data_IF_046728051424
#
_entry.id   IF_046728051424
#
_cell.length_a   1.000
_cell.length_b   1.000
_cell.length_c   1.000
_cell.angle_alpha   90.00
_cell.angle_beta   90.00
_cell.angle_gamma   90.00
#
_symmetry.space_group_name_H-M   'P 1'
#
loop_
_entity.id
_entity.type
_entity.pdbx_description
1 polymer ?
#
# COMPACT_ATOMS: atom_id res chain seq x y z
N UNK A 1 -32.77 35.67 -16.12
CA UNK A 1 -31.47 35.40 -16.30
C UNK A 1 -30.30 35.46 -14.75
N UNK A 2 -29.81 34.46 -14.66
CA UNK A 2 -29.45 34.34 -13.96
C UNK A 2 -27.84 34.51 -13.55
N UNK A 3 -27.14 34.95 -13.42
CA UNK A 3 -25.23 34.64 -13.26
C UNK A 3 -24.63 33.48 -12.71
N UNK A 4 -24.49 33.03 -12.81
CA UNK A 4 -23.77 31.69 -12.74
C UNK A 4 -22.40 31.71 -12.04
N UNK A 5 -21.90 31.73 -10.24
CA UNK A 5 -20.20 31.57 -10.35
C UNK A 5 -19.53 30.84 -11.34
N UNK A 6 -18.43 31.56 -11.16
CA UNK A 6 -17.61 30.58 -12.31
C UNK A 6 -16.85 29.51 -11.36
N UNK A 7 -16.79 28.53 -11.53
CA UNK A 7 -16.61 27.52 -11.10
C UNK A 7 -14.90 27.62 -11.85
N UNK A 8 -13.39 27.39 -10.78
CA UNK A 8 -12.73 28.06 -11.12
C UNK A 8 -11.80 26.97 -11.61
N UNK A 9 -11.62 26.53 -12.32
CA UNK A 9 -10.75 25.09 -12.80
C UNK A 9 -10.29 24.89 -12.50
N UNK A 10 -9.68 23.81 -11.58
CA UNK A 10 -8.80 23.11 -10.32
C UNK A 10 -7.54 22.39 -10.81
N UNK A 11 -7.53 22.67 -11.98
CA UNK A 11 -6.16 21.53 -13.58
C UNK A 11 -5.32 22.57 -13.08
N UNK A 12 -4.42 22.61 -12.27
CA UNK A 12 -3.33 23.12 -12.23
C UNK A 12 -2.22 22.42 -13.10
N UNK A 13 -1.63 22.75 -14.41
CA UNK A 13 -1.16 22.61 -15.61
C UNK A 13 0.57 22.13 -15.22
N UNK A 14 0.32 20.41 -15.04
CA UNK A 14 1.62 20.27 -14.70
C UNK A 14 1.72 18.94 -13.59
N UNK A 15 0.67 18.73 -13.15
CA UNK A 15 0.24 17.28 -12.42
C UNK A 15 0.68 16.25 -13.97
N UNK A 16 1.31 15.52 -14.21
CA UNK A 16 1.51 14.45 -15.22
C UNK A 16 1.08 13.13 -13.81
N UNK A 17 0.25 13.10 -14.36
CA UNK A 17 -0.97 11.87 -14.17
C UNK A 17 0.47 10.91 -14.45
N UNK A 18 1.14 10.19 -13.28
CA UNK A 18 2.31 9.85 -13.43
C UNK A 18 2.04 8.29 -14.86
N UNK A 19 2.00 8.42 -16.16
CA UNK A 19 1.39 7.75 -17.25
C UNK A 19 1.80 6.31 -17.35
N UNK A 20 2.27 5.59 -15.68
CA UNK A 20 2.44 4.34 -15.91
C UNK A 20 1.27 3.26 -15.56
N UNK A 21 1.51 2.13 -15.87
CA UNK A 21 0.31 1.41 -15.69
C UNK A 21 -0.61 1.09 -14.02
N UNK A 22 -1.12 0.81 -13.69
CA UNK A 22 -1.46 0.69 -12.82
C UNK A 22 -1.14 -0.56 -12.01
N UNK A 23 -0.81 -0.76 -10.71
CA UNK A 23 -0.21 -2.10 -10.18
C UNK A 23 -1.92 -2.84 -10.12
N UNK A 24 -1.76 -3.93 -10.60
CA UNK A 24 -2.85 -4.93 -10.05
C UNK A 24 -2.79 -6.40 -9.66
N UNK A 25 -1.08 -6.57 -8.76
CA UNK A 25 -0.66 -7.69 -8.50
C UNK A 25 0.28 -7.83 -7.88
N UNK A 26 0.25 -7.98 -6.39
CA UNK A 26 1.58 -8.08 -5.78
C UNK A 26 2.19 -9.44 -5.48
N UNK A 27 3.31 -10.04 -5.42
CA UNK A 27 3.98 -10.82 -5.44
C UNK A 27 5.14 -11.55 -4.18
N UNK A 28 5.48 -12.00 -3.63
CA UNK A 28 6.40 -12.67 -2.81
C UNK A 28 6.57 -13.99 -2.74
N UNK A 29 7.84 -14.07 -3.74
CA UNK A 29 7.62 -15.75 -4.37
C UNK A 29 7.97 -16.77 -2.99
N UNK A 30 9.02 -15.97 -2.42
CA UNK A 30 9.43 -16.82 -1.08
C UNK A 30 8.81 -17.28 0.00
N UNK A 31 7.36 -16.39 0.07
CA UNK A 31 6.37 -16.55 0.61
C UNK A 31 5.50 -17.60 0.29
N UNK A 32 5.00 -17.83 -1.33
CA UNK A 32 3.89 -18.45 -1.68
C UNK A 32 2.88 -17.20 -1.65
N UNK A 33 3.01 -15.86 -1.60
CA UNK A 33 2.46 -14.82 -1.40
C UNK A 33 1.97 -14.10 -2.77
N UNK A 34 0.37 -13.94 -3.35
CA UNK A 34 0.08 -13.83 -4.51
C UNK A 34 -0.87 -13.08 -4.38
N UNK A 35 -1.40 -12.01 -4.78
CA UNK A 35 -2.41 -11.30 -4.03
C UNK A 35 -2.92 -9.87 -5.20
N UNK A 36 -4.03 -9.72 -5.55
CA UNK A 36 -4.29 -9.06 -6.13
C UNK A 36 -4.79 -7.70 -5.68
N UNK A 37 -4.04 -6.25 -6.54
CA UNK A 37 -4.34 -5.33 -5.82
C UNK A 37 -5.60 -4.48 -6.72
N UNK A 38 -6.06 -3.90 -5.64
CA UNK A 38 -7.29 -2.81 -5.83
C UNK A 38 -6.85 -1.31 -5.63
N UNK A 39 -6.81 -0.46 -6.76
CA UNK A 39 -6.61 0.92 -6.68
C UNK A 39 -7.72 1.46 -5.47
N UNK A 40 -7.17 2.02 -4.48
CA UNK A 40 -8.14 2.48 -3.25
C UNK A 40 -8.02 3.98 -2.74
N UNK A 41 -8.49 4.20 -2.27
CA UNK A 41 -8.47 5.98 -1.85
C UNK A 41 -8.63 5.93 -0.58
N UNK A 42 -9.37 7.30 0.44
CA UNK A 42 -9.11 7.37 1.87
C UNK A 42 -11.05 6.84 1.86
N UNK A 43 -10.85 6.94 3.38
CA UNK A 43 -11.98 6.09 3.74
C UNK A 43 -12.97 7.82 4.25
N UNK A 44 -14.31 8.04 4.76
CA UNK A 44 -15.00 9.26 5.44
C UNK A 44 -14.61 9.23 6.89
N UNK A 45 -13.35 9.12 7.24
CA UNK A 45 -12.33 9.10 8.65
C UNK A 45 -10.94 9.59 8.06
N UNK A 46 -10.70 9.48 6.78
CA UNK A 46 -9.30 9.94 6.43
C UNK A 46 -7.96 8.80 6.66
N UNK A 47 -8.57 7.26 6.39
CA UNK A 47 -7.95 6.50 6.82
C UNK A 47 -7.63 5.78 5.19
N UNK A 48 -7.07 5.16 4.81
CA UNK A 48 -6.17 4.69 3.35
C UNK A 48 -7.93 3.37 3.94
N UNK A 49 -8.47 2.82 2.88
CA UNK A 49 -9.49 2.49 2.95
C UNK A 49 -8.69 0.71 2.70
N UNK A 50 -8.82 -0.15 3.09
CA UNK A 50 -8.58 -1.59 2.79
C UNK A 50 -9.51 -2.54 1.93
N UNK A 51 -9.63 -2.98 1.24
CA UNK A 51 -10.58 -4.13 0.75
C UNK A 51 -11.39 -5.33 1.82
N UNK A 52 -12.47 -5.81 1.51
CA UNK A 52 -13.24 -6.23 2.75
C UNK A 52 -12.94 -7.57 2.20
N UNK A 53 -12.58 -7.99 1.30
CA UNK A 53 -12.04 -9.33 1.18
C UNK A 53 -10.38 -9.23 1.69
N UNK A 54 -9.82 -10.54 2.36
CA UNK A 54 -8.79 -10.73 3.45
C UNK A 54 -7.62 -11.46 1.90
N UNK A 55 -8.64 -11.58 1.11
CA UNK A 55 -7.74 -12.16 -0.23
C UNK A 55 -7.14 -11.19 -1.07
N UNK A 56 -7.13 -9.80 -0.80
CA UNK A 56 -7.17 -8.86 -1.92
C UNK A 56 -6.07 -7.99 -1.24
N UNK A 57 -5.83 -6.76 -1.56
CA UNK A 57 -4.80 -6.21 -0.77
C UNK A 57 -5.04 -4.93 -1.43
N UNK A 58 -5.22 -3.62 -1.62
CA UNK A 58 -5.15 -1.98 -1.41
C UNK A 58 -3.54 -1.36 -1.59
N UNK A 59 -4.06 -0.98 -3.24
CA UNK A 59 -2.43 0.33 -3.44
C UNK A 59 -3.43 1.38 -3.43
N UNK A 60 -2.64 2.46 -2.46
CA UNK A 60 -3.09 3.73 -2.13
C UNK A 60 -2.83 4.88 -3.72
N UNK A 61 -3.77 5.01 -4.17
CA UNK A 61 -3.62 5.76 -5.38
C UNK A 61 -3.41 7.06 -5.80
N UNK A 62 -3.70 7.62 -4.77
CA UNK A 62 -2.80 8.95 -4.77
C UNK A 62 -1.63 9.27 -4.32
N UNK A 63 -1.01 8.33 -4.26
CA UNK A 63 0.54 8.31 -3.50
C UNK A 63 1.31 8.08 -4.89
N UNK A 64 2.46 7.90 -4.97
CA UNK A 64 3.42 7.27 -5.73
C UNK A 64 3.06 6.15 -6.53
N UNK A 65 3.26 5.63 -7.73
CA UNK A 65 2.95 4.34 -7.99
C UNK A 65 4.21 3.83 -8.00
N UNK A 66 4.10 2.08 -7.45
CA UNK A 66 5.20 1.11 -7.76
C UNK A 66 6.27 0.95 -8.71
N UNK A 67 7.00 2.08 -9.13
CA UNK A 67 8.17 2.04 -9.95
C UNK A 67 8.59 3.29 -10.67
N UNK A 68 7.66 4.36 -9.53
CA UNK A 68 8.14 5.61 -9.56
C UNK A 68 9.54 5.97 -8.99
N UNK A 69 10.20 7.09 -9.33
CA UNK A 69 11.69 6.85 -9.09
C UNK A 69 11.47 8.11 -8.36
N UNK A 70 10.51 8.55 -7.12
CA UNK A 70 10.63 9.14 -6.16
C UNK A 70 9.17 8.61 -5.08
N UNK A 71 9.69 8.64 -3.74
CA UNK A 71 8.85 8.73 -2.96
C UNK A 71 8.10 7.31 -3.20
N UNK A 72 7.04 6.90 -1.94
CA UNK A 72 6.78 5.52 -1.36
C UNK A 72 5.66 5.22 -2.15
N UNK A 73 5.64 4.06 -2.94
CA UNK A 73 4.23 3.99 -3.04
C UNK A 73 3.82 2.84 -1.56
N UNK A 74 2.08 2.86 -1.20
CA UNK A 74 2.04 2.29 -0.24
C UNK A 74 0.52 1.43 -0.56
N UNK A 75 1.02 0.01 -0.09
CA UNK A 75 0.18 -1.36 0.05
C UNK A 75 -0.69 -1.46 1.11
N UNK A 76 -1.72 -1.92 1.48
CA UNK A 76 -2.03 -2.07 2.69
C UNK A 76 -3.44 -3.60 2.33
N UNK A 77 -3.07 -4.29 3.83
CA UNK A 77 -3.97 -5.90 3.62
C UNK A 77 -4.38 -6.42 4.82
N UNK A 78 -5.39 -7.37 4.69
CA UNK A 78 -5.62 -8.00 6.21
C UNK A 78 -4.69 -9.00 6.52
N UNK A 79 -4.40 -9.24 7.91
CA UNK A 79 -4.06 -10.50 8.02
C UNK A 79 -4.43 -11.75 8.36
N UNK A 80 -6.41 -11.69 8.78
CA UNK A 80 -7.08 -12.30 8.75
C UNK A 80 -8.44 -11.89 8.51
N UNK A 81 -9.51 -12.37 8.12
CA UNK A 81 -11.11 -12.36 8.46
C UNK A 81 -11.88 -13.36 9.22
N UNK A 82 -13.04 -13.21 9.17
CA UNK A 82 -13.74 -13.81 9.19
C UNK A 82 -14.05 -15.28 8.94
N UNK A 83 -13.35 -15.36 7.68
CA UNK A 83 -13.55 -16.52 7.01
C UNK A 83 -12.02 -17.17 7.41
N UNK A 84 -10.84 -16.53 7.65
CA UNK A 84 -9.65 -17.66 7.47
C UNK A 84 -8.41 -16.62 7.65
N UNK A 85 -7.43 -16.85 7.46
CA UNK A 85 -5.82 -16.18 7.31
C UNK A 85 -6.27 -15.29 6.02
N UNK A 86 -5.32 -14.00 5.88
CA UNK A 86 -5.49 -13.38 4.86
C UNK A 86 -4.37 -13.37 4.30
N UNK A 87 -4.15 -12.66 2.76
CA UNK A 87 -3.25 -12.90 2.12
C UNK A 87 -2.52 -12.40 3.19
N UNK A 88 -1.92 -11.33 3.46
CA UNK A 88 -1.17 -10.29 4.43
C UNK A 88 -0.49 -11.45 5.30
N UNK A 89 -0.98 -12.49 5.74
CA UNK A 89 -0.80 -13.26 6.98
C UNK A 89 0.36 -13.51 6.93
N UNK A 90 0.94 -14.15 5.71
CA UNK A 90 2.44 -14.52 5.17
C UNK A 90 3.50 -13.62 5.35
N UNK A 91 3.21 -12.38 4.79
CA UNK A 91 3.90 -11.37 5.12
C UNK A 91 4.60 -10.76 6.55
N UNK A 92 3.60 -11.76 7.66
CA UNK A 92 4.27 -11.56 8.52
C UNK A 92 5.73 -12.43 8.75
N UNK A 93 5.97 -13.27 8.14
CA UNK A 93 7.57 -14.27 7.87
C UNK A 93 8.13 -13.62 7.23
N UNK A 94 7.76 -12.18 6.07
CA UNK A 94 9.31 -11.64 5.81
C UNK A 94 9.99 -11.50 6.26
N UNK A 95 11.53 -11.24 5.43
CA UNK A 95 12.43 -11.09 5.88
C UNK A 95 13.71 -10.19 4.59
N UNK A 96 14.62 -9.53 5.55
CA UNK A 96 15.26 -8.44 4.79
C UNK A 96 16.20 -9.41 3.66
N UNK A 97 16.06 -8.93 2.43
CA UNK A 97 16.81 -9.46 1.10
C UNK A 97 15.78 -10.53 0.36
N UNK A 98 14.67 -10.67 0.78
CA UNK A 98 13.56 -11.12 -0.27
C UNK A 98 12.95 -10.53 -1.35
N UNK A 99 12.77 -10.89 -2.36
CA UNK A 99 12.36 -10.67 -3.58
C UNK A 99 10.94 -9.85 -3.24
N UNK A 100 10.55 -9.09 -3.99
CA UNK A 100 9.53 -8.13 -3.99
C UNK A 100 8.75 -7.68 -5.63
N UNK A 101 7.50 -8.29 -6.06
CA UNK A 101 7.40 -8.15 -7.50
C UNK A 101 5.81 -7.22 -7.44
N UNK A 102 5.84 -6.23 -8.42
CA UNK A 102 4.44 -6.01 -8.21
C UNK A 102 4.72 -6.06 -9.98
N UNK A 103 3.38 -6.41 -10.33
CA UNK A 103 2.56 -6.57 -11.74
C UNK A 103 1.38 -5.52 -12.05
N UNK A 104 1.82 -4.64 -13.19
CA UNK A 104 1.19 -3.69 -13.72
C UNK A 104 0.04 -4.29 -14.72
N UNK A 105 -0.74 -3.83 -14.80
CA UNK A 105 -1.87 -4.02 -15.87
C UNK A 105 -1.93 -3.97 -17.28
N UNK A 106 -0.55 -3.56 -17.98
CA UNK A 106 0.01 -3.70 -19.22
C UNK A 106 0.81 -4.67 -18.90
N UNK A 107 1.21 -5.59 -18.05
CA UNK A 107 2.19 -7.07 -17.94
C UNK A 107 3.29 -6.28 -17.95
N UNK A 108 3.92 -4.84 -17.47
CA UNK A 108 5.25 -4.74 -17.01
C UNK A 108 5.19 -5.41 -15.06
N UNK A 109 6.38 -5.46 -14.88
CA UNK A 109 6.96 -5.83 -13.05
C UNK A 109 7.32 -5.23 -13.17
N UNK A 110 7.41 -4.47 -11.87
CA UNK A 110 8.57 -3.59 -11.03
C UNK A 110 8.95 -4.75 -9.73
N UNK A 111 10.37 -4.85 -9.76
CA UNK A 111 11.40 -5.32 -8.92
C UNK A 111 11.37 -4.80 -7.68
N UNK A 112 11.44 -5.65 -6.05
CA UNK A 112 12.11 -4.65 -5.24
C UNK A 112 12.33 -6.14 -4.49
N UNK A 113 13.84 -5.31 -3.27
CA UNK A 113 14.17 -6.21 -2.54
C UNK A 113 14.03 -5.55 -1.16
N UNK A 114 12.92 -6.29 0.08
CA UNK A 114 13.26 -6.17 1.16
C UNK A 114 14.27 -5.30 2.11
N UNK A 115 14.05 -3.90 2.22
CA UNK A 115 15.36 -3.61 3.01
C UNK A 115 14.94 -3.26 4.53
N UNK A 116 13.89 -3.72 4.87
CA UNK A 116 13.49 -3.67 6.47
C UNK A 116 11.91 -3.81 6.84
N UNK A 117 11.90 -4.21 8.00
CA UNK A 117 10.41 -4.51 8.81
C UNK A 117 10.26 -4.03 9.91
N UNK A 118 9.52 -3.19 10.28
CA UNK A 118 9.41 -2.93 11.41
C UNK A 118 7.72 -2.64 12.32
N UNK A 119 7.87 -3.53 13.22
CA UNK A 119 6.45 -3.55 13.72
C UNK A 119 5.88 -2.07 14.61
N UNK A 120 5.04 -2.07 15.14
CA UNK A 120 4.74 -0.57 15.24
C UNK A 120 3.15 -0.47 15.93
N UNK A 121 3.14 0.13 17.02
CA UNK A 121 1.65 0.57 18.22
C UNK A 121 0.77 1.09 17.04
N UNK A 122 -0.60 0.83 16.44
CA UNK A 122 -1.28 1.56 15.22
C UNK A 122 -1.35 2.77 15.69
N UNK A 123 -2.22 3.39 17.01
CA UNK A 123 -1.31 4.29 17.38
C UNK A 123 -0.46 5.70 16.82
N UNK A 124 1.50 4.94 16.97
CA UNK A 124 1.97 4.96 16.94
C UNK A 124 2.42 5.16 15.26
N UNK A 125 2.07 4.58 14.14
CA UNK A 125 2.41 4.69 13.28
C UNK A 125 2.49 6.20 12.59
N UNK A 126 3.47 6.51 12.28
CA UNK A 126 3.69 7.72 11.84
C UNK A 126 3.61 7.44 10.47
N UNK A 127 2.02 7.89 10.04
CA UNK A 127 1.30 7.76 8.48
C UNK A 127 1.85 8.91 7.29
N UNK A 128 2.37 9.80 7.80
CA UNK A 128 2.86 11.03 7.06
C UNK A 128 4.18 10.23 6.43
N UNK A 129 5.46 9.14 7.06
CA UNK A 129 6.54 8.78 6.67
C UNK A 129 6.35 7.48 5.48
N UNK A 130 4.99 6.96 6.07
CA UNK A 130 4.39 5.67 5.00
C UNK A 130 4.38 6.46 3.50
N UNK A 131 3.56 7.62 3.01
CA UNK A 131 3.02 8.09 2.17
C UNK A 131 3.70 9.40 1.87
N UNK A 132 5.00 9.51 1.87
CA UNK A 132 5.88 10.62 1.67
C UNK A 132 6.12 10.34 -0.18
N UNK A 133 5.90 11.36 -0.66
CA UNK A 133 5.82 11.97 -2.32
C UNK A 133 7.52 12.00 -2.83
N UNK A 134 7.73 12.42 -2.21
CA UNK A 134 9.25 12.96 -2.42
C UNK A 134 10.25 11.66 -2.05
N UNK A 135 11.59 11.96 -1.90
CA UNK A 135 12.75 11.08 -1.65
C UNK A 135 13.36 9.81 -2.13
N UNK A 136 13.96 8.93 -1.94
CA UNK A 136 14.10 7.69 -2.65
C UNK A 136 12.71 6.90 -2.77
N UNK A 137 12.80 6.05 -3.84
CA UNK A 137 11.82 5.60 -4.21
C UNK A 137 11.41 4.03 -3.74
N UNK A 138 10.28 3.58 -2.91
CA UNK A 138 10.23 2.86 -1.47
C UNK A 138 8.60 2.54 -2.30
N UNK A 139 8.53 0.80 -1.68
CA UNK A 139 7.92 -0.01 -1.57
C UNK A 139 7.43 -0.15 -0.24
N UNK A 140 6.32 0.19 0.49
CA UNK A 140 5.61 0.06 1.85
C UNK A 140 4.93 -0.65 1.78
N UNK A 141 4.96 -1.96 2.92
CA UNK A 141 3.34 -3.00 2.77
C UNK A 141 3.47 -3.00 3.89
N UNK A 142 2.05 -2.61 4.13
CA UNK A 142 1.04 -2.42 5.53
C UNK A 142 0.33 -3.76 5.59
N UNK A 143 0.59 -4.38 7.19
CA UNK A 143 -0.29 -4.88 7.84
C UNK A 143 -0.97 -5.24 8.92
N UNK A 144 -1.89 -5.65 9.64
CA UNK A 144 -2.12 -5.75 11.11
C UNK A 144 -1.02 -7.15 11.70
N UNK A 145 -1.12 -6.69 12.72
CA UNK A 145 0.32 -8.11 13.70
C UNK A 145 0.17 -7.96 15.31
N UNK A 146 0.63 -8.70 15.94
CA UNK A 146 0.69 -8.61 17.04
C UNK A 146 -0.55 -9.12 18.38
N UNK A 147 -0.88 -9.50 19.07
CA UNK A 147 -1.97 -9.60 20.23
C UNK A 147 -3.19 -9.23 19.67
N UNK A 148 -4.27 -9.90 19.43
CA UNK A 148 -6.14 -8.92 18.96
C UNK A 148 -6.05 -8.56 20.83
N UNK A 149 -6.70 -7.44 20.48
CA UNK A 149 -7.40 -6.68 21.62
C UNK A 149 -8.92 -6.71 21.60
N UNK A 150 -9.47 -7.18 22.06
CA UNK A 150 -10.92 -7.46 22.70
C UNK A 150 -11.64 -5.80 22.64
N UNK A 151 -11.12 -4.97 23.84
CA UNK A 151 -11.39 -3.88 23.89
C UNK A 151 -11.61 -2.94 22.71
N UNK A 152 -10.75 -3.20 21.84
CA UNK A 152 -10.12 -2.25 20.36
C UNK A 152 -10.64 -2.86 19.20
N UNK A 153 -11.82 -3.87 19.78
CA UNK A 153 -12.02 -5.09 18.56
C UNK A 153 -10.90 -5.13 17.02
N UNK A 154 -9.47 -5.26 17.65
CA UNK A 154 -8.32 -4.98 16.50
C UNK A 154 -7.37 -5.59 17.01
N UNK A 155 -6.32 -5.91 16.11
CA UNK A 155 -4.85 -5.94 16.28
C UNK A 155 -4.18 -4.65 16.86
N UNK A 156 -3.09 -4.88 18.05
CA UNK A 156 -2.70 -3.75 18.60
C UNK A 156 -1.59 -3.29 17.74
N UNK A 157 -0.79 -3.45 16.75
CA UNK A 157 -0.08 -3.04 16.33
C UNK A 157 0.06 -3.53 14.42
N UNK A 158 0.93 -2.31 13.76
CA UNK A 158 0.84 -2.95 12.34
C UNK A 158 2.44 -3.40 12.04
N UNK A 159 2.97 -4.10 11.10
CA UNK A 159 3.52 -4.57 10.51
C UNK A 159 3.70 -3.54 8.92
N UNK A 160 4.95 -2.96 9.14
CA UNK A 160 6.02 -2.53 8.06
C UNK A 160 6.39 -2.51 7.66
N UNK A 161 6.59 -3.11 6.02
CA UNK A 161 7.78 -3.60 5.32
C UNK A 161 8.43 -2.33 4.66
N UNK A 162 9.68 -2.46 4.41
CA UNK A 162 9.94 -1.67 3.45
C UNK A 162 10.53 -2.25 2.57
N UNK A 163 10.38 -2.35 0.71
CA UNK A 163 11.47 -2.50 0.34
C UNK A 163 12.10 -1.32 -0.87
N UNK A 164 13.42 -1.89 -1.58
CA UNK A 164 13.86 -0.74 -2.33
C UNK A 164 13.32 -1.39 -3.69
N UNK A 165 13.51 -0.42 -4.78
CA UNK A 165 13.77 -1.03 -5.94
C UNK A 165 14.80 -1.60 -6.65
N UNK A 166 14.79 -2.61 -7.28
CA UNK A 166 16.16 -3.27 -7.84
C UNK A 166 16.12 -2.90 -9.73
N UNK A 167 17.70 -1.92 -9.66
CA UNK A 167 17.65 -1.12 -10.95
C UNK A 167 17.93 -1.84 -12.24
#
# INVERSE_FOLDING_TARGET
MAEQPRAQDASVPGVTEDEGARPVRLLVPDLDLDVPLDAVGVDGGGLMEIPEDADRAGWYRFGPRPGADAGSAVVAGHVDDLGGPGAFLRLTEVAEGMPVVVEHEDGSRTSYTVTGRRTTEKKKLAVDDLFERDGPPLLRLVTCTGPWSDRAGSYRDNLVVTASPVG
#
